data_IF_985752719181
#
_entry.id   IF_985752719181
#
_cell.length_a   1.000
_cell.length_b   1.000
_cell.length_c   1.000
_cell.angle_alpha   90.00
_cell.angle_beta   90.00
_cell.angle_gamma   90.00
#
_symmetry.space_group_name_H-M   'P 1'
#
loop_
_entity.id
_entity.type
_entity.pdbx_description
1 polymer ?
#
# COMPACT_ATOMS: atom_id res chain seq x y z
N UNK A 1 -19.15 81.15 -62.37
CA UNK A 1 -18.42 81.17 -61.87
C UNK A 1 -18.85 80.62 -60.04
N UNK A 2 -18.21 80.12 -59.21
CA UNK A 2 -18.73 79.49 -57.91
C UNK A 2 -19.92 78.65 -57.57
N UNK A 3 -19.22 77.41 -57.60
CA UNK A 3 -20.20 76.28 -56.81
C UNK A 3 -20.12 76.51 -55.10
N UNK A 4 -21.31 75.89 -54.58
CA UNK A 4 -20.85 75.42 -53.01
C UNK A 4 -21.06 74.18 -52.99
N UNK A 5 -20.25 73.40 -51.90
CA UNK A 5 -20.24 72.10 -51.52
C UNK A 5 -21.40 72.39 -50.49
N UNK A 6 -22.05 70.83 -50.92
CA UNK A 6 -23.20 70.05 -50.13
C UNK A 6 -21.90 69.18 -48.82
N UNK A 7 -22.38 69.02 -47.68
CA UNK A 7 -20.96 68.19 -46.94
C UNK A 7 -22.59 67.31 -46.47
N UNK A 8 -22.56 65.60 -46.79
CA UNK A 8 -23.33 64.68 -46.43
C UNK A 8 -22.93 63.94 -45.19
N UNK A 9 -23.40 63.89 -44.04
CA UNK A 9 -22.63 62.95 -42.63
C UNK A 9 -23.35 61.60 -42.88
N UNK A 10 -22.87 60.76 -43.44
CA UNK A 10 -23.39 59.10 -43.23
C UNK A 10 -22.85 58.69 -41.89
N UNK A 11 -23.90 58.51 -41.15
CA UNK A 11 -23.93 58.11 -39.66
C UNK A 11 -23.31 56.24 -40.18
N UNK A 12 -22.27 55.77 -39.66
CA UNK A 12 -22.16 54.38 -39.95
C UNK A 12 -22.40 53.62 -38.49
N UNK A 13 -23.06 53.14 -38.42
CA UNK A 13 -23.67 51.94 -37.43
C UNK A 13 -23.19 51.16 -37.53
N UNK A 14 -21.98 50.77 -36.80
CA UNK A 14 -20.97 49.72 -36.56
C UNK A 14 -21.84 48.59 -35.79
N UNK A 15 -22.40 47.33 -36.63
CA UNK A 15 -23.03 46.30 -35.53
C UNK A 15 -21.68 45.43 -34.74
N UNK A 16 -21.64 45.26 -33.75
CA UNK A 16 -20.53 44.00 -33.22
C UNK A 16 -20.80 42.82 -33.60
N UNK A 17 -20.16 42.00 -34.25
CA UNK A 17 -20.31 40.33 -34.31
C UNK A 17 -19.83 39.94 -33.41
N UNK A 18 -21.18 39.42 -32.89
CA UNK A 18 -20.90 38.43 -31.43
C UNK A 18 -20.26 36.94 -32.22
N UNK A 19 -18.54 36.90 -32.18
CA UNK A 19 -18.04 35.54 -32.76
C UNK A 19 -18.20 34.48 -31.11
N UNK A 20 -19.31 34.13 -31.12
CA UNK A 20 -19.53 32.41 -30.50
C UNK A 20 -18.68 31.62 -30.44
N UNK A 21 -17.78 31.86 -29.58
CA UNK A 21 -16.53 31.05 -29.81
C UNK A 21 -17.25 29.56 -29.05
N UNK A 22 -17.33 28.75 -29.47
CA UNK A 22 -18.16 26.89 -29.34
C UNK A 22 -16.86 26.09 -29.04
N UNK A 23 -16.21 26.17 -27.80
CA UNK A 23 -15.64 25.55 -27.49
C UNK A 23 -16.13 24.04 -27.51
N UNK A 24 -15.33 23.19 -28.31
CA UNK A 24 -15.53 21.71 -28.20
C UNK A 24 -14.93 21.36 -27.25
N UNK A 25 -15.84 20.89 -26.37
CA UNK A 25 -14.88 19.76 -25.37
C UNK A 25 -14.52 18.69 -25.51
N UNK A 26 -13.78 18.25 -26.77
CA UNK A 26 -13.00 16.47 -26.81
C UNK A 26 -13.10 15.67 -25.92
N UNK A 27 -14.28 14.97 -25.61
CA UNK A 27 -13.80 14.34 -24.65
C UNK A 27 -13.52 13.25 -25.36
N UNK A 28 -12.41 12.95 -25.15
CA UNK A 28 -11.57 11.51 -25.93
C UNK A 28 -12.36 10.33 -25.24
N UNK A 29 -12.44 9.34 -26.23
CA UNK A 29 -13.14 7.87 -25.36
C UNK A 29 -12.41 7.52 -24.27
N UNK A 30 -12.78 7.73 -23.22
CA UNK A 30 -11.67 6.88 -21.88
C UNK A 30 -11.11 5.29 -22.37
N UNK A 31 -10.28 5.43 -22.47
CA UNK A 31 -10.09 3.84 -22.81
C UNK A 31 -9.94 2.73 -21.82
N UNK A 32 -10.76 1.91 -21.87
CA UNK A 32 -11.41 1.23 -20.26
C UNK A 32 -10.22 0.42 -20.06
N UNK A 33 -9.46 0.37 -19.30
CA UNK A 33 -8.20 -0.31 -18.38
C UNK A 33 -8.45 -1.82 -18.95
N UNK A 34 -7.29 -2.27 -19.66
CA UNK A 34 -7.40 -3.93 -20.40
C UNK A 34 -7.04 -4.87 -18.85
N UNK A 35 -7.82 -5.43 -18.46
CA UNK A 35 -7.45 -6.35 -17.50
C UNK A 35 -7.71 -7.98 -17.75
N UNK A 36 -6.18 -8.27 -17.59
CA UNK A 36 -6.43 -9.69 -17.89
C UNK A 36 -5.85 -10.74 -16.69
N UNK A 37 -6.43 -11.77 -16.01
CA UNK A 37 -6.63 -12.78 -15.35
C UNK A 37 -6.27 -14.51 -15.64
N UNK A 38 -4.89 -14.91 -15.02
CA UNK A 38 -5.22 -16.41 -15.19
C UNK A 38 -5.52 -16.63 -13.70
N UNK A 39 -6.58 -17.44 -13.35
CA UNK A 39 -6.95 -18.14 -12.31
C UNK A 39 -6.78 -19.87 -12.43
N UNK A 40 -6.18 -20.27 -11.42
CA UNK A 40 -5.70 -21.54 -11.30
C UNK A 40 -6.17 -22.16 -9.72
N UNK A 41 -6.72 -23.27 -9.58
CA UNK A 41 -7.22 -24.04 -8.28
C UNK A 41 -7.02 -25.80 -8.68
N UNK A 42 -5.83 -26.00 -7.93
CA UNK A 42 -5.72 -27.28 -7.68
C UNK A 42 -5.99 -28.06 -6.60
N UNK A 43 -6.72 -29.07 -6.72
CA UNK A 43 -7.58 -30.40 -5.36
C UNK A 43 -7.33 -31.84 -5.74
N UNK A 44 -7.57 -32.41 -7.13
CA UNK A 44 -7.47 -33.34 -7.13
C UNK A 44 -6.02 -34.18 -7.32
N UNK A 45 -5.45 -34.27 -6.29
CA UNK A 45 -3.87 -34.00 -6.30
C UNK A 45 -4.04 -35.92 -6.62
N UNK A 46 -3.10 -36.43 -7.28
CA UNK A 46 -3.11 -37.80 -7.44
C UNK A 46 -1.94 -38.71 -6.51
N UNK A 47 -1.02 -37.93 -6.21
CA UNK A 47 0.43 -38.87 -5.54
C UNK A 47 0.46 -38.10 -4.14
N UNK A 48 -0.34 -37.04 -3.61
CA UNK A 48 -0.42 -36.28 -2.47
C UNK A 48 -1.87 -36.55 -1.67
N UNK A 49 -2.20 -35.44 -0.46
CA UNK A 49 -3.17 -35.51 0.19
C UNK A 49 -4.19 -34.40 -0.52
N UNK A 50 -5.40 -34.46 -1.25
CA UNK A 50 -6.02 -33.94 -2.13
C UNK A 50 -6.69 -32.48 -0.63
N UNK A 51 -6.83 -31.36 -1.46
CA UNK A 51 -7.45 -30.35 -0.91
C UNK A 51 -9.15 -30.05 -1.53
N UNK A 52 -9.74 -29.80 0.06
CA UNK A 52 -11.11 -29.54 -0.68
C UNK A 52 -11.10 -28.34 -1.21
N UNK A 53 -10.60 -27.11 -1.09
CA UNK A 53 -11.07 -25.88 -1.45
C UNK A 53 -10.96 -25.59 -3.11
N UNK A 54 -9.52 -25.83 -2.73
CA UNK A 54 -8.64 -24.90 -4.15
C UNK A 54 -9.50 -24.55 -4.97
N UNK A 55 -10.46 -25.74 -5.37
CA UNK A 55 -11.43 -25.68 -6.99
C UNK A 55 -12.23 -24.48 -7.10
N UNK A 56 -12.93 -24.53 -5.26
CA UNK A 56 -14.09 -23.61 -5.16
C UNK A 56 -13.62 -21.75 -5.49
N UNK A 57 -12.44 -21.86 -4.58
CA UNK A 57 -11.64 -20.64 -4.05
C UNK A 57 -11.33 -20.34 -5.77
N UNK A 58 -11.11 -20.89 -6.31
CA UNK A 58 -10.49 -20.43 -7.81
C UNK A 58 -11.85 -20.10 -8.82
N UNK A 59 -12.80 -20.84 -8.48
CA UNK A 59 -14.36 -20.44 -9.13
C UNK A 59 -14.82 -19.43 -8.36
N UNK A 60 -14.88 -18.66 -6.98
CA UNK A 60 -14.76 -17.83 -6.69
C UNK A 60 -14.15 -16.65 -6.94
N UNK A 61 -12.95 -16.45 -7.27
CA UNK A 61 -12.16 -15.72 -7.71
C UNK A 61 -12.18 -15.44 -8.97
N UNK A 62 -12.71 -16.13 -10.32
CA UNK A 62 -12.93 -16.52 -11.24
C UNK A 62 -14.29 -15.41 -11.88
N UNK A 63 -14.76 -15.86 -10.78
CA UNK A 63 -16.72 -14.90 -11.51
C UNK A 63 -16.40 -13.79 -10.61
N UNK A 64 -15.44 -13.50 -9.40
CA UNK A 64 -15.48 -12.12 -9.01
C UNK A 64 -14.67 -10.99 -9.65
N UNK A 65 -13.54 -11.68 -10.27
CA UNK A 65 -12.79 -10.75 -11.33
C UNK A 65 -13.14 -10.69 -12.41
N UNK A 66 -13.89 -11.74 -13.00
CA UNK A 66 -14.99 -11.16 -14.10
C UNK A 66 -15.70 -10.47 -14.16
N UNK A 67 -16.45 -10.30 -12.77
CA UNK A 67 -17.48 -9.18 -12.69
C UNK A 67 -16.76 -8.06 -12.38
N UNK A 68 -15.59 -7.63 -11.69
CA UNK A 68 -14.62 -6.79 -11.84
C UNK A 68 -13.80 -6.17 -13.06
N UNK A 69 -14.04 -6.92 -14.34
CA UNK A 69 -13.98 -6.36 -15.64
C UNK A 69 -12.91 -6.84 -16.33
N UNK A 70 -12.23 -7.99 -15.59
CA UNK A 70 -10.73 -8.68 -15.82
C UNK A 70 -11.17 -10.14 -16.77
N UNK A 71 -10.67 -10.02 -17.77
CA UNK A 71 -11.08 -11.38 -19.33
C UNK A 71 -9.92 -12.57 -18.62
N UNK A 72 -10.54 -13.37 -18.30
CA UNK A 72 -9.96 -14.58 -17.51
C UNK A 72 -9.02 -15.65 -18.85
N UNK A 73 -8.05 -15.42 -18.87
CA UNK A 73 -7.54 -16.81 -19.90
C UNK A 73 -8.42 -17.86 -19.78
N UNK A 74 -8.96 -18.21 -20.74
CA UNK A 74 -9.41 -19.57 -21.31
C UNK A 74 -10.92 -19.57 -20.35
N UNK A 75 -11.52 -18.46 -20.39
CA UNK A 75 -12.87 -17.68 -19.96
C UNK A 75 -13.34 -18.13 -18.67
N UNK A 76 -12.54 -18.71 -18.05
CA UNK A 76 -13.12 -19.72 -16.36
C UNK A 76 -11.79 -19.58 -15.80
N UNK A 77 -11.90 -20.14 -14.47
CA UNK A 77 -11.11 -20.51 -13.61
C UNK A 77 -10.43 -22.42 -14.81
N UNK A 78 -9.01 -22.52 -14.18
CA UNK A 78 -8.42 -23.40 -14.68
C UNK A 78 -8.19 -24.54 -13.32
N UNK A 79 -8.68 -25.07 -13.30
CA UNK A 79 -8.94 -26.78 -12.44
C UNK A 79 -8.12 -28.02 -13.09
N UNK A 80 -7.16 -28.36 -11.51
CA UNK A 80 -7.15 -29.71 -11.88
C UNK A 80 -5.68 -29.93 -12.88
N UNK A 81 -4.68 -28.68 -12.83
CA UNK A 81 -3.70 -28.82 -13.83
C UNK A 81 -2.54 -29.66 -13.75
N UNK A 82 -2.83 -30.55 -14.55
CA UNK A 82 -1.25 -30.97 -14.46
C UNK A 82 0.15 -30.06 -15.60
N UNK A 83 1.46 -31.00 -15.10
CA UNK A 83 2.29 -29.78 -15.24
C UNK A 83 2.10 -29.65 -16.64
N UNK A 84 1.87 -30.39 -17.64
CA UNK A 84 1.62 -29.76 -19.13
C UNK A 84 0.76 -28.64 -19.45
N UNK A 85 -0.18 -28.78 -18.74
CA UNK A 85 -1.61 -27.78 -19.28
C UNK A 85 -1.36 -26.58 -18.26
N UNK A 86 -0.84 -26.67 -16.96
CA UNK A 86 -0.54 -25.64 -16.12
C UNK A 86 0.91 -24.74 -16.98
N UNK A 87 1.97 -25.22 -17.54
CA UNK A 87 2.66 -24.34 -18.21
C UNK A 87 2.23 -24.15 -19.40
N UNK A 88 1.29 -24.45 -20.57
CA UNK A 88 0.49 -24.13 -21.10
C UNK A 88 -0.27 -23.03 -20.99
N UNK A 89 -0.76 -23.33 -19.63
CA UNK A 89 -1.69 -22.19 -18.82
C UNK A 89 -1.24 -20.63 -19.07
N UNK A 90 0.13 -20.93 -18.10
CA UNK A 90 0.91 -19.79 -18.14
C UNK A 90 1.22 -19.07 -19.00
N UNK A 91 1.70 -20.02 -20.29
CA UNK A 91 2.49 -19.36 -22.07
C UNK A 91 1.24 -18.67 -22.29
N UNK A 92 -0.06 -18.88 -22.25
CA UNK A 92 -0.70 -18.50 -23.16
C UNK A 92 -1.25 -17.25 -22.67
N UNK A 93 -1.10 -16.83 -20.70
CA UNK A 93 -1.59 -15.88 -20.09
C UNK A 93 -0.32 -15.20 -20.30
N UNK A 94 0.81 -15.52 -20.83
CA UNK A 94 2.06 -14.11 -21.11
C UNK A 94 2.08 -13.44 -22.91
N UNK A 95 1.23 -14.75 -23.42
CA UNK A 95 0.58 -13.96 -24.93
C UNK A 95 -0.14 -12.89 -24.43
N UNK A 96 -1.15 -13.21 -23.83
CA UNK A 96 -2.04 -12.58 -23.81
C UNK A 96 -2.19 -11.14 -22.94
N UNK A 97 -1.31 -11.29 -21.59
CA UNK A 97 -1.07 -10.02 -21.30
C UNK A 97 -0.34 -8.87 -21.75
N UNK A 98 0.18 -8.88 -23.38
CA UNK A 98 0.90 -8.10 -23.85
C UNK A 98 -0.06 -7.09 -23.97
N UNK A 99 0.44 -5.60 -23.97
CA UNK A 99 -0.68 -4.21 -24.50
C UNK A 99 -1.55 -4.69 -22.96
N UNK A 100 -1.77 -5.31 -21.87
CA UNK A 100 -2.61 -4.77 -21.19
C UNK A 100 -2.34 -3.88 -19.79
N UNK A 101 -2.91 -3.26 -19.39
CA UNK A 101 -2.73 -2.15 -18.30
C UNK A 101 -2.58 -3.24 -16.75
N UNK A 102 -3.09 -4.05 -16.39
CA UNK A 102 -2.96 -4.85 -15.40
C UNK A 102 -3.32 -6.57 -15.53
N UNK A 103 -2.15 -7.55 -14.83
CA UNK A 103 -2.11 -8.39 -15.24
C UNK A 103 -2.26 -9.25 -14.03
N UNK A 104 -3.20 -10.21 -13.76
CA UNK A 104 -3.25 -10.96 -12.37
C UNK A 104 -2.97 -12.52 -12.52
N UNK A 105 -2.50 -12.72 -11.48
CA UNK A 105 -2.06 -14.56 -11.19
C UNK A 105 -2.66 -14.67 -10.37
N UNK A 106 -3.93 -15.56 -10.32
CA UNK A 106 -4.34 -16.58 -9.02
C UNK A 106 -4.16 -17.95 -8.87
N UNK A 107 -3.76 -18.63 -7.69
CA UNK A 107 -3.40 -19.36 -7.49
C UNK A 107 -3.79 -20.11 -5.79
N UNK A 108 -4.68 -21.44 -6.43
CA UNK A 108 -5.08 -21.67 -4.72
C UNK A 108 -4.33 -23.49 -5.14
N UNK A 109 -4.09 -24.25 -3.88
CA UNK A 109 -3.71 -25.73 -4.21
C UNK A 109 -2.32 -25.77 -3.09
N UNK A 110 -2.27 -26.55 -3.27
CA UNK A 110 0.33 -26.63 -2.30
C UNK A 110 1.01 -26.10 -3.41
N UNK A 111 1.65 -25.68 -2.35
CA UNK A 111 3.11 -25.30 -2.64
C UNK A 111 4.22 -25.40 -2.06
N UNK A 112 5.19 -25.50 -2.56
CA UNK A 112 6.30 -26.03 -1.88
C UNK A 112 7.51 -25.06 -2.34
N UNK A 113 8.52 -24.82 -1.26
CA UNK A 113 10.02 -23.82 -1.24
C UNK A 113 10.99 -25.41 -1.13
N UNK A 114 11.92 -24.94 -2.38
CA UNK A 114 13.14 -26.00 -2.30
C UNK A 114 14.27 -25.51 -2.88
N UNK A 115 14.86 -25.41 -1.95
CA UNK A 115 16.10 -24.68 -2.29
C UNK A 115 16.25 -22.52 -2.59
N UNK A 116 15.12 -22.19 -1.58
CA UNK A 116 14.66 -20.59 -1.38
C UNK A 116 13.66 -20.31 -2.82
N UNK A 117 13.48 -21.56 -3.82
CA UNK A 117 12.47 -21.29 -4.59
C UNK A 117 11.20 -21.62 -4.59
N UNK A 118 10.18 -20.84 -4.85
CA UNK A 118 9.14 -21.53 -4.62
C UNK A 118 8.22 -22.14 -5.75
N UNK A 119 7.49 -23.29 -5.74
CA UNK A 119 7.28 -23.86 -6.81
C UNK A 119 5.39 -24.19 -6.44
N UNK A 120 4.39 -23.95 -7.67
CA UNK A 120 3.01 -24.60 -7.70
C UNK A 120 2.99 -25.65 -8.06
N UNK A 121 2.29 -26.69 -7.32
CA UNK A 121 2.39 -28.13 -7.44
C UNK A 121 1.14 -28.67 -8.36
N UNK A 122 1.75 -29.14 -9.78
CA UNK A 122 0.44 -29.37 -10.51
C UNK A 122 -0.14 -30.89 -10.06
N UNK A 123 -0.96 -31.07 -10.20
CA UNK A 123 -2.28 -32.41 -9.74
C UNK A 123 -1.19 -33.57 -10.17
N UNK A 124 -0.40 -33.54 -11.21
CA UNK A 124 0.01 -34.92 -11.15
C UNK A 124 1.99 -35.21 -10.47
N UNK A 125 2.20 -34.65 -10.08
CA UNK A 125 3.45 -34.40 -9.35
C UNK A 125 3.61 -35.18 -8.40
N UNK A 126 4.85 -35.83 -8.72
CA UNK A 126 5.35 -37.13 -7.66
C UNK A 126 6.75 -37.14 -7.86
N UNK A 127 7.63 -36.14 -7.33
CA UNK A 127 8.55 -35.75 -6.95
C UNK A 127 9.40 -37.10 -5.72
N UNK A 128 10.59 -37.63 -6.31
CA UNK A 128 11.16 -38.70 -5.22
C UNK A 128 12.02 -38.21 -5.00
N UNK A 129 12.88 -36.98 -5.11
CA UNK A 129 14.35 -36.47 -5.19
C UNK A 129 14.16 -35.28 -5.53
N UNK A 130 15.23 -34.22 -4.83
CA UNK A 130 15.08 -32.52 -5.22
C UNK A 130 15.17 -32.59 -6.88
N UNK A 131 16.51 -33.22 -7.43
CA UNK A 131 16.61 -33.22 -8.65
C UNK A 131 15.08 -33.30 -9.66
N UNK A 132 13.88 -33.74 -9.20
CA UNK A 132 12.77 -34.38 -9.78
C UNK A 132 11.79 -32.78 -10.17
N UNK A 133 11.94 -32.22 -8.86
CA UNK A 133 11.68 -30.83 -8.71
C UNK A 133 11.63 -30.05 -10.36
N UNK A 134 12.58 -29.36 -10.86
CA UNK A 134 11.76 -28.93 -11.94
C UNK A 134 11.36 -29.21 -13.05
N UNK A 135 11.21 -30.73 -13.30
CA UNK A 135 10.54 -31.26 -14.19
C UNK A 135 9.31 -31.87 -13.50
N UNK A 136 8.76 -31.96 -12.70
CA UNK A 136 7.69 -32.00 -12.30
C UNK A 136 6.73 -30.82 -11.90
N UNK A 137 7.94 -29.73 -11.30
CA UNK A 137 6.50 -28.70 -10.74
C UNK A 137 7.20 -27.57 -11.26
N UNK A 138 6.09 -26.40 -11.10
CA UNK A 138 6.19 -25.20 -12.47
C UNK A 138 7.11 -24.09 -10.86
N UNK A 139 8.25 -23.34 -11.43
CA UNK A 139 8.72 -22.47 -10.34
C UNK A 139 7.95 -21.11 -10.60
N UNK A 140 7.46 -20.16 -9.81
CA UNK A 140 6.57 -19.20 -9.76
C UNK A 140 7.16 -18.12 -10.70
N UNK A 141 8.68 -18.13 -10.81
CA UNK A 141 9.34 -17.08 -11.11
C UNK A 141 9.03 -17.22 -12.33
N UNK A 142 8.37 -18.51 -13.22
CA UNK A 142 8.04 -18.10 -14.38
C UNK A 142 6.79 -17.45 -14.52
N UNK A 143 5.73 -17.42 -13.63
CA UNK A 143 4.97 -16.65 -13.94
C UNK A 143 5.35 -14.97 -13.89
N UNK A 144 6.30 -14.45 -12.51
CA UNK A 144 6.59 -13.55 -13.21
C UNK A 144 7.54 -13.02 -14.28
N UNK A 145 7.91 -13.91 -14.69
CA UNK A 145 9.03 -13.38 -15.99
C UNK A 145 7.86 -13.30 -17.32
N UNK A 146 6.73 -13.63 -17.44
CA UNK A 146 5.87 -13.67 -18.20
C UNK A 146 5.10 -12.41 -18.30
N UNK A 147 4.79 -11.95 -16.90
CA UNK A 147 4.73 -10.25 -16.62
C UNK A 147 5.60 -9.52 -16.88
N UNK A 148 6.36 -10.04 -16.62
CA UNK A 148 7.57 -8.47 -16.75
C UNK A 148 8.05 -8.39 -18.24
N UNK A 149 7.90 -9.28 -19.01
CA UNK A 149 8.36 -9.43 -20.63
C UNK A 149 6.68 -8.28 -20.83
N UNK A 150 5.77 -8.19 -20.58
CA UNK A 150 4.71 -8.00 -21.26
C UNK A 150 3.87 -6.01 -21.37
N UNK A 151 4.93 -4.88 -20.39
CA UNK A 151 4.77 -3.86 -20.42
C UNK A 151 3.72 -3.73 -19.59
N UNK A 152 3.15 -4.55 -18.94
CA UNK A 152 2.18 -4.22 -17.92
C UNK A 152 2.11 -3.07 -16.91
N UNK A 153 1.30 -2.14 -16.45
CA UNK A 153 1.54 -1.00 -15.50
C UNK A 153 1.35 -1.72 -13.95
N UNK A 154 0.91 -2.69 -14.22
CA UNK A 154 0.61 -3.24 -12.55
C UNK A 154 0.28 -5.24 -12.38
N UNK A 155 1.45 -5.74 -12.13
CA UNK A 155 1.13 -6.92 -11.95
C UNK A 155 0.89 -7.86 -10.69
N UNK A 156 -0.19 -8.18 -10.77
CA UNK A 156 -0.51 -8.92 -9.35
C UNK A 156 -0.34 -10.31 -9.32
N UNK A 157 -0.08 -11.07 -8.03
CA UNK A 157 0.46 -12.36 -7.94
C UNK A 157 -0.21 -12.85 -6.61
N UNK A 158 -1.15 -13.59 -6.36
CA UNK A 158 -1.81 -13.98 -5.39
C UNK A 158 -1.59 -15.30 -5.51
N UNK A 159 -0.90 -15.83 -4.18
CA UNK A 159 -0.95 -17.34 -3.68
C UNK A 159 -1.63 -17.85 -2.40
N UNK A 160 -2.61 -18.07 -2.48
CA UNK A 160 -3.70 -19.13 -1.81
C UNK A 160 -2.84 -20.40 -1.71
N UNK A 161 -1.85 -20.54 -1.23
CA UNK A 161 -0.99 -22.01 -0.98
C UNK A 161 -1.00 -22.39 0.19
N UNK A 162 -1.38 -23.83 0.65
CA UNK A 162 -0.93 -24.40 1.72
C UNK A 162 0.56 -24.76 1.79
N UNK A 163 1.30 -24.22 2.86
CA UNK A 163 3.04 -24.58 3.29
C UNK A 163 3.13 -25.58 3.85
N UNK A 164 2.23 -26.48 3.90
CA UNK A 164 2.76 -28.05 4.38
C UNK A 164 3.38 -29.09 2.89
N UNK A 165 4.91 -29.09 2.63
CA UNK A 165 5.41 -30.02 1.87
C UNK A 165 5.19 -31.15 2.42
N UNK A 166 4.05 -31.49 0.44
CA UNK A 166 3.50 -32.97 0.72
C UNK A 166 4.34 -34.12 0.24
N UNK A 167 5.37 -33.35 0.05
CA UNK A 167 6.93 -34.30 -0.51
C UNK A 167 7.50 -34.50 1.32
N UNK A 168 7.67 -34.07 2.04
CA UNK A 168 8.54 -34.02 3.05
C UNK A 168 8.74 -35.28 3.88
N UNK A 169 8.04 -36.26 3.52
CA UNK A 169 8.22 -37.53 4.21
C UNK A 169 9.21 -38.38 3.36
N UNK A 170 9.08 -38.40 1.64
CA UNK A 170 9.66 -38.44 0.59
C UNK A 170 11.04 -38.26 0.52
N UNK A 171 11.83 -37.41 1.52
CA UNK A 171 13.46 -36.97 1.34
C UNK A 171 13.43 -34.96 0.81
N UNK A 172 12.03 -34.69 0.10
CA UNK A 172 12.29 -33.18 -0.24
C UNK A 172 12.25 -32.90 1.29
N UNK A 173 13.30 -32.09 1.54
CA UNK A 173 13.70 -31.20 2.87
C UNK A 173 13.29 -29.52 2.40
N UNK A 174 12.02 -29.08 2.70
CA UNK A 174 12.43 -27.88 2.69
C UNK A 174 12.59 -27.41 4.05
N UNK A 175 13.57 -26.35 3.79
CA UNK A 175 14.44 -26.31 5.12
C UNK A 175 13.63 -25.76 6.20
N UNK A 176 12.37 -24.91 5.84
CA UNK A 176 11.56 -24.07 6.62
C UNK A 176 10.30 -24.42 6.02
N UNK A 177 8.99 -24.70 6.89
CA UNK A 177 7.46 -25.14 6.49
C UNK A 177 7.10 -23.47 6.00
N UNK A 178 6.75 -23.76 4.59
CA UNK A 178 5.88 -22.37 4.01
C UNK A 178 7.13 -22.05 2.41
N UNK A 179 6.00 -21.25 1.85
CA UNK A 179 6.78 -20.43 0.63
C UNK A 179 8.12 -19.34 1.13
N UNK A 180 9.38 -19.18 0.35
CA UNK A 180 9.63 -18.35 0.67
C UNK A 180 9.29 -17.18 0.08
N UNK A 181 9.60 -16.10 1.04
CA UNK A 181 9.64 -14.66 0.20
C UNK A 181 10.29 -14.35 -0.86
N UNK A 182 9.31 -13.78 -1.88
CA UNK A 182 10.09 -13.18 -3.36
C UNK A 182 10.09 -11.80 -3.25
N UNK A 183 11.71 -11.35 -3.91
CA UNK A 183 11.49 -9.98 -4.45
C UNK A 183 10.49 -9.73 -5.81
N UNK A 184 9.10 -8.67 -4.84
CA UNK A 184 9.13 -8.33 -6.28
C UNK A 184 9.25 -7.55 -7.14
N UNK A 185 9.06 -8.25 -8.44
CA UNK A 185 9.83 -6.88 -9.80
C UNK A 185 8.83 -5.58 -9.79
N UNK A 186 9.69 -4.69 -10.66
CA UNK A 186 8.94 -3.40 -10.70
C UNK A 186 7.57 -3.40 -10.78
N UNK A 187 7.07 -2.77 -10.89
CA UNK A 187 4.82 -2.85 -10.84
C UNK A 187 4.47 -3.96 -10.15
N UNK A 188 5.19 -4.68 -9.29
CA UNK A 188 4.68 -5.94 -9.08
C UNK A 188 3.93 -6.23 -7.62
N UNK A 189 2.81 -6.30 -7.28
CA UNK A 189 2.39 -7.07 -6.16
C UNK A 189 2.43 -8.27 -5.81
N UNK A 190 2.86 -8.89 -4.83
CA UNK A 190 2.30 -10.43 -4.42
C UNK A 190 2.23 -10.72 -3.12
N UNK A 191 1.12 -11.05 -2.99
CA UNK A 191 -0.07 -11.34 -1.92
C UNK A 191 0.36 -12.85 -1.87
N UNK A 192 0.78 -13.32 -0.61
CA UNK A 192 0.22 -14.41 0.35
C UNK A 192 -0.58 -15.22 1.19
N UNK A 193 -1.57 -15.83 1.10
CA UNK A 193 -2.72 -16.31 2.35
C UNK A 193 -1.86 -15.96 3.66
N UNK A 194 -0.39 -16.55 3.83
CA UNK A 194 -0.23 -16.27 5.37
C UNK A 194 1.17 -16.02 5.48
N UNK A 195 2.08 -15.69 6.14
CA UNK A 195 3.52 -15.21 6.44
C UNK A 195 4.27 -15.65 6.11
N UNK A 196 5.65 -15.42 6.07
CA UNK A 196 6.56 -16.63 5.45
C UNK A 196 6.68 -17.92 6.81
N UNK A 197 7.08 -18.61 6.92
CA UNK A 197 7.08 -19.92 7.66
C UNK A 197 5.58 -20.21 8.50
N UNK A 198 4.94 -19.90 8.31
CA UNK A 198 3.23 -20.20 8.93
C UNK A 198 2.19 -21.13 7.39
N UNK A 199 1.76 -21.88 7.98
CA UNK A 199 0.47 -22.81 7.61
C UNK A 199 -0.69 -21.93 6.94
N UNK A 200 -1.20 -21.91 5.94
CA UNK A 200 -2.33 -21.24 5.46
C UNK A 200 -3.42 -22.41 5.44
N UNK A 201 -4.30 -22.24 6.59
CA UNK A 201 -5.76 -22.72 6.80
C UNK A 201 -6.90 -22.99 5.24
N UNK A 202 -6.89 -24.24 5.29
CA UNK A 202 -8.09 -24.53 3.88
C UNK A 202 -9.30 -24.21 3.84
N UNK A 203 -9.72 -23.92 5.19
CA UNK A 203 -10.95 -23.80 5.85
C UNK A 203 -11.91 -24.56 6.23
N UNK A 204 -13.00 -24.98 6.36
CA UNK A 204 -14.40 -25.54 6.85
C UNK A 204 -15.36 -25.33 6.45
N UNK A 205 -15.77 -24.25 5.65
CA UNK A 205 -16.96 -23.98 5.00
C UNK A 205 -16.83 -23.88 2.78
N UNK A 206 -15.85 -24.50 3.14
CA UNK A 206 -15.98 -24.73 1.46
C UNK A 206 -15.08 -23.72 0.46
N UNK A 207 -14.39 -23.03 1.52
CA UNK A 207 -13.40 -21.72 1.39
C UNK A 207 -12.14 -21.51 2.37
N UNK A 208 -11.04 -20.94 1.55
CA UNK A 208 -10.25 -20.76 2.86
C UNK A 208 -10.58 -19.11 2.83
N UNK A 209 -9.99 -19.39 4.61
CA UNK A 209 -10.73 -17.60 4.93
C UNK A 209 -9.71 -16.61 4.17
N UNK A 210 -8.46 -17.04 3.74
CA UNK A 210 -8.16 -15.96 2.71
C UNK A 210 -8.91 -15.49 1.37
N UNK A 211 -9.23 -16.65 0.28
CA UNK A 211 -10.19 -16.06 -0.74
C UNK A 211 -11.47 -15.51 -0.41
N UNK A 212 -11.58 -15.57 0.80
CA UNK A 212 -13.05 -15.36 1.03
C UNK A 212 -13.27 -14.02 1.17
N UNK A 213 -12.36 -13.83 2.17
CA UNK A 213 -12.08 -12.59 2.73
C UNK A 213 -11.45 -11.28 1.89
N UNK A 214 -10.60 -11.96 0.43
CA UNK A 214 -10.35 -11.54 -0.64
C UNK A 214 -11.74 -10.99 -1.59
N UNK A 215 -12.24 -12.14 -2.35
CA UNK A 215 -13.54 -11.95 -2.50
C UNK A 215 -14.23 -10.58 -2.78
N UNK A 216 -14.18 -10.85 -1.08
CA UNK A 216 -15.40 -9.65 -0.49
C UNK A 216 -14.62 -8.28 -0.81
N UNK A 217 -13.43 -8.39 -0.11
CA UNK A 217 -13.13 -7.24 -0.03
C UNK A 217 -12.38 -6.55 -1.76
N UNK A 218 -12.12 -6.93 -2.55
CA UNK A 218 -11.96 -6.40 -3.69
C UNK A 218 -12.94 -5.66 -4.70
N UNK A 219 -14.57 -6.28 -3.94
CA UNK A 219 -15.69 -5.52 -4.68
C UNK A 219 -15.99 -4.09 -3.75
N UNK A 220 -15.41 -3.77 -2.71
CA UNK A 220 -15.47 -2.73 -2.10
C UNK A 220 -15.22 -1.41 -3.08
N UNK A 221 -16.02 -0.46 -2.71
CA UNK A 221 -15.47 0.59 -4.05
C UNK A 221 -14.50 1.80 -2.94
N UNK A 222 -13.19 2.52 -4.04
CA UNK A 222 -12.79 3.21 -3.45
C UNK A 222 -11.39 2.61 -2.64
N UNK A 223 -10.89 1.55 -2.49
CA UNK A 223 -9.99 0.91 -1.69
C UNK A 223 -8.94 0.92 -2.69
N UNK A 224 -7.52 1.50 -2.73
CA UNK A 224 -6.49 1.53 -3.58
C UNK A 224 -6.03 0.09 -3.21
N UNK A 225 -4.93 -0.07 -4.20
CA UNK A 225 -4.43 -1.78 -3.95
C UNK A 225 -4.09 -2.56 -2.34
N UNK A 226 -3.17 -0.67 -2.21
CA UNK A 226 -2.82 -1.39 -0.69
C UNK A 226 -3.75 -1.29 0.38
N UNK A 227 -4.98 -0.46 0.50
CA UNK A 227 -5.72 -0.63 1.37
C UNK A 227 -6.26 -1.79 1.28
N UNK A 228 -6.91 -2.38 -0.01
CA UNK A 228 -7.34 -3.65 -0.30
C UNK A 228 -6.79 -4.58 0.48
N UNK A 229 -5.51 -4.95 0.46
CA UNK A 229 -5.17 -5.84 0.80
C UNK A 229 -4.67 -6.38 2.12
N UNK A 230 -4.78 -5.07 3.11
CA UNK A 230 -4.67 -5.02 4.19
C UNK A 230 -5.77 -4.90 4.82
N UNK A 231 -6.64 -4.73 3.97
CA UNK A 231 -8.19 -4.98 4.86
C UNK A 231 -8.45 -6.47 4.80
N UNK A 232 -7.76 -7.08 3.83
CA UNK A 232 -7.92 -8.71 3.59
C UNK A 232 -7.03 -9.49 4.66
N UNK A 233 -5.84 -8.60 4.92
CA UNK A 233 -5.02 -9.54 5.76
C UNK A 233 -5.88 -9.20 7.25
N UNK A 234 -6.49 -8.16 8.26
CA UNK A 234 -7.25 -8.00 8.72
C UNK A 234 -8.57 -9.00 9.08
N UNK A 235 -9.27 -8.74 7.86
CA UNK A 235 -10.32 -9.89 7.71
C UNK A 235 -9.67 -11.30 8.39
N UNK A 236 -9.28 -11.84 7.67
CA UNK A 236 -8.44 -13.14 7.54
C UNK A 236 -7.86 -13.46 9.10
N UNK A 237 -7.24 -12.03 9.59
CA UNK A 237 -6.59 -12.44 10.80
C UNK A 237 -7.51 -12.36 12.29
N UNK A 238 -8.92 -11.51 11.95
CA UNK A 238 -9.92 -11.99 12.73
C UNK A 238 -10.51 -13.45 12.62
N UNK A 239 -10.92 -13.62 11.24
CA UNK A 239 -11.76 -14.97 11.22
C UNK A 239 -10.73 -15.85 11.59
N UNK A 240 -9.38 -16.04 11.56
CA UNK A 240 -8.90 -17.02 11.84
C UNK A 240 -7.78 -17.20 13.65
N UNK A 241 -8.68 -15.81 14.11
CA UNK A 241 -7.95 -15.52 15.82
C UNK A 241 -7.03 -15.40 15.84
N UNK A 242 -6.31 -14.91 14.87
CA UNK A 242 -4.99 -14.23 15.07
C UNK A 242 -4.02 -15.50 14.28
N UNK A 243 -4.19 -16.95 14.03
CA UNK A 243 -3.48 -18.01 13.27
C UNK A 243 -3.11 -17.82 12.26
N UNK A 244 -3.96 -16.84 11.47
CA UNK A 244 -2.97 -16.71 9.93
C UNK A 244 -3.09 -15.19 9.68
N UNK A 245 -1.93 -14.94 8.92
CA UNK A 245 -1.64 -13.16 8.68
C UNK A 245 -1.16 -13.36 7.40
N UNK A 246 -1.90 -12.79 6.35
CA UNK A 246 -1.55 -12.78 5.07
C UNK A 246 -0.33 -11.71 4.63
N UNK A 247 0.73 -11.96 4.12
CA UNK A 247 1.57 -10.96 4.10
C UNK A 247 1.85 -10.49 2.24
N UNK A 248 2.29 -9.47 2.07
CA UNK A 248 2.44 -8.89 1.00
C UNK A 248 3.93 -8.45 0.56
N UNK A 249 4.31 -8.86 -0.37
CA UNK A 249 5.61 -8.14 -0.86
C UNK A 249 4.92 -7.26 -2.42
N UNK A 250 5.94 -5.75 -1.99
CA UNK A 250 5.49 -5.31 -3.51
C UNK A 250 6.77 -4.13 -3.72
N UNK A 251 6.60 -4.18 -5.09
CA UNK A 251 7.62 -2.66 -5.41
C UNK A 251 6.94 -1.50 -5.49
N UNK A 252 7.93 -0.37 -6.11
CA UNK A 252 6.74 0.64 -6.39
C UNK A 252 5.89 0.34 -7.51
N UNK A 253 4.26 0.61 -7.22
CA UNK A 253 3.59 0.77 -8.15
C UNK A 253 2.95 2.18 -8.73
N UNK A 254 3.23 2.39 -10.23
CA UNK A 254 2.89 3.64 -11.08
C UNK A 254 1.57 3.38 -10.74
N UNK A 255 1.03 4.98 -10.28
CA UNK A 255 0.07 5.54 -10.27
C UNK A 255 -1.04 4.79 -9.49
N UNK A 256 -2.42 5.00 -9.07
CA UNK A 256 -3.40 4.51 -8.24
C UNK A 256 -4.28 3.49 -9.13
N UNK A 257 -4.08 2.18 -8.57
CA UNK A 257 -5.14 1.26 -8.90
C UNK A 257 -6.28 0.74 -7.68
N UNK A 258 -7.53 0.64 -8.40
CA UNK A 258 -8.82 0.35 -7.57
C UNK A 258 -8.88 -1.03 -8.30
N UNK A 259 -9.66 -2.10 -7.72
CA UNK A 259 -10.80 -2.69 -8.45
C UNK A 259 -11.66 -2.31 -8.32
N UNK A 260 -12.65 -1.52 -8.21
CA UNK A 260 -13.39 -1.15 -8.37
C UNK A 260 -13.21 0.71 -7.33
N UNK A 261 -13.24 1.26 -9.13
CA UNK A 261 -13.47 2.70 -8.73
C UNK A 261 -13.85 3.39 -7.73
N UNK A 262 -13.35 4.41 -6.74
CA UNK A 262 -14.20 5.44 -6.17
C UNK A 262 -15.44 6.07 -6.57
N UNK A 263 -16.82 6.12 -6.30
CA UNK A 263 -17.75 6.79 -7.00
C UNK A 263 -16.90 7.68 -7.53
N UNK A 264 -17.41 8.29 -9.09
CA UNK A 264 -17.23 9.76 -9.75
C UNK A 264 -17.87 11.00 -8.36
N UNK A 265 -16.88 11.60 -8.14
CA UNK A 265 -17.62 12.59 -7.74
C UNK A 265 -18.84 12.95 -8.31
N UNK A 266 -20.12 12.35 -7.74
CA UNK A 266 -21.16 12.98 -8.81
C UNK A 266 -21.07 14.51 -9.88
N UNK A 267 -20.58 14.13 -10.92
CA UNK A 267 -20.91 15.51 -11.92
C UNK A 267 -22.50 16.00 -11.66
N UNK A 268 -22.47 17.02 -10.32
CA UNK A 268 -24.01 17.90 -10.44
C UNK A 268 -23.54 18.64 -11.50
N UNK A 269 -24.23 18.36 -12.78
CA UNK A 269 -24.44 19.19 -13.77
C UNK A 269 -23.86 20.54 -12.91
N UNK A 270 -23.30 21.49 -13.14
CA UNK A 270 -23.12 22.82 -12.94
C UNK A 270 -24.52 23.45 -13.34
N UNK A 271 -25.36 23.21 -12.59
CA UNK A 271 -26.82 24.59 -12.47
C UNK A 271 -26.17 25.47 -11.92
N UNK A 272 -26.26 26.47 -12.32
CA UNK A 272 -25.89 28.02 -11.76
C UNK A 272 -26.60 27.74 -10.45
N UNK A 273 -26.16 28.32 -9.42
CA UNK A 273 -26.50 27.66 -8.08
C UNK A 273 -27.40 28.78 -7.88
N UNK A 274 -28.59 28.12 -7.60
CA UNK A 274 -30.19 29.19 -7.22
C UNK A 274 -29.54 29.89 -6.31
N UNK A 275 -29.93 31.22 -6.34
CA UNK A 275 -29.90 32.20 -5.47
C UNK A 275 -29.94 31.56 -4.10
N UNK A 276 -30.63 30.47 -3.64
CA UNK A 276 -30.90 29.73 -1.96
C UNK A 276 -29.26 29.11 -2.16
N UNK A 277 -29.57 28.04 -2.57
CA UNK A 277 -27.87 27.40 -2.72
C UNK A 277 -26.84 28.19 -2.81
N UNK A 278 -26.59 29.90 -2.77
CA UNK A 278 -25.49 30.68 -2.46
C UNK A 278 -25.81 31.29 -1.47
N UNK A 279 -26.95 31.11 -0.56
CA UNK A 279 -27.31 31.52 0.42
C UNK A 279 -27.00 30.29 1.51
N UNK A 280 -27.24 29.00 1.19
CA UNK A 280 -27.08 28.18 1.54
C UNK A 280 -24.93 27.86 2.46
N UNK A 281 -24.76 28.05 1.17
CA UNK A 281 -22.93 28.20 1.11
C UNK A 281 -22.54 29.27 1.92
N UNK A 282 -23.25 30.59 2.67
CA UNK A 282 -22.59 31.62 3.01
C UNK A 282 -23.02 31.62 4.36
N UNK A 283 -24.02 30.98 4.74
CA UNK A 283 -24.97 29.95 6.12
C UNK A 283 -23.64 28.99 6.64
N UNK A 284 -23.40 28.05 5.91
CA UNK A 284 -22.30 27.30 6.48
C UNK A 284 -20.93 28.16 7.24
N UNK A 285 -20.78 27.50 8.56
CA UNK A 285 -19.57 28.08 9.48
C UNK A 285 -18.25 27.63 8.88
N UNK A 286 -17.87 28.70 9.36
CA UNK A 286 -15.98 28.33 8.24
C UNK A 286 -15.89 27.51 9.17
N UNK A 287 -15.30 26.23 8.58
CA UNK A 287 -14.68 24.76 9.36
C UNK A 287 -13.74 25.10 10.10
N UNK A 288 -13.00 26.01 10.54
CA UNK A 288 -11.79 26.75 10.51
C UNK A 288 -12.24 27.38 12.04
N UNK A 289 -14.02 27.51 12.21
CA UNK A 289 -13.92 28.12 13.54
C UNK A 289 -15.18 26.87 14.27
N UNK A 290 -15.70 25.78 13.68
CA UNK A 290 -16.62 24.64 14.14
C UNK A 290 -15.74 23.93 15.27
N UNK A 291 -15.98 24.19 16.32
CA UNK A 291 -15.02 23.12 17.55
C UNK A 291 -15.21 21.90 17.52
N UNK A 292 -14.43 20.70 17.85
CA UNK A 292 -14.60 19.72 17.61
C UNK A 292 -15.01 19.48 19.08
N UNK A 293 -16.09 18.76 19.57
CA UNK A 293 -16.34 18.31 20.66
C UNK A 293 -16.61 16.73 20.68
N UNK A 294 -16.76 16.13 20.08
CA UNK A 294 -16.68 14.27 19.76
C UNK A 294 -15.26 14.30 20.66
N UNK A 295 -15.18 13.18 21.82
CA UNK A 295 -14.21 12.81 22.11
C UNK A 295 -13.37 11.81 21.28
N UNK A 296 -13.85 11.23 20.39
CA UNK A 296 -13.32 10.30 18.88
C UNK A 296 -12.43 10.96 18.09
N UNK A 297 -13.21 12.16 17.73
CA UNK A 297 -12.68 13.33 16.82
C UNK A 297 -11.33 13.61 17.22
N UNK A 298 -11.15 14.22 19.09
CA UNK A 298 -10.63 14.68 19.31
C UNK A 298 -9.24 13.73 19.51
N UNK A 299 -9.48 12.65 19.71
CA UNK A 299 -8.60 11.24 19.95
C UNK A 299 -7.73 11.07 18.46
N UNK A 300 -8.83 11.34 17.46
CA UNK A 300 -8.02 11.13 16.02
C UNK A 300 -7.78 12.40 15.61
N UNK A 301 -7.85 13.97 16.06
CA UNK A 301 -6.93 14.72 15.66
C UNK A 301 -5.52 14.68 16.84
N UNK A 302 -5.50 14.09 17.90
CA UNK A 302 -4.67 13.99 18.62
C UNK A 302 -3.28 13.15 18.08
N UNK A 303 -3.79 11.29 17.73
CA UNK A 303 -3.34 10.77 17.18
C UNK A 303 -2.14 11.53 15.50
N UNK A 304 -3.74 12.06 15.20
CA UNK A 304 -2.76 12.74 13.80
C UNK A 304 -1.63 13.81 13.86
N UNK A 305 -1.81 14.71 14.91
CA UNK A 305 -0.74 15.73 15.06
C UNK A 305 0.55 14.68 15.71
N UNK A 306 0.25 14.02 16.60
CA UNK A 306 1.28 13.17 16.98
C UNK A 306 1.90 12.67 15.43
N UNK A 307 1.57 11.99 14.72
CA UNK A 307 2.02 11.17 13.29
C UNK A 307 2.56 12.09 12.26
N UNK A 308 2.29 13.05 12.54
CA UNK A 308 2.93 14.66 11.89
C UNK A 308 4.25 15.73 12.38
N UNK A 309 4.73 15.11 13.83
CA UNK A 309 5.78 15.87 14.35
C UNK A 309 5.25 16.67 15.39
N UNK A 310 4.00 17.16 15.55
CA UNK A 310 3.47 18.09 16.59
C UNK A 310 2.84 17.33 18.30
N UNK A 311 3.97 16.94 18.91
CA UNK A 311 3.48 16.37 19.36
C UNK A 311 2.85 16.84 21.08
N UNK A 312 1.08 16.11 20.99
CA UNK A 312 0.26 16.76 21.64
C UNK A 312 0.56 15.79 23.30
N UNK A 313 1.93 15.07 23.49
CA UNK A 313 1.80 14.20 24.82
C UNK A 313 3.28 15.09 25.19
N UNK A 314 3.07 16.33 25.21
CA UNK A 314 4.29 16.88 25.97
C UNK A 314 4.51 16.74 27.63
N UNK A 315 5.38 16.77 27.80
CA UNK A 315 5.44 16.60 29.43
C UNK A 315 4.64 18.04 30.42
N UNK A 316 4.52 19.22 29.57
CA UNK A 316 3.98 19.68 30.33
C UNK A 316 2.65 20.03 30.57
N UNK A 317 1.94 18.71 30.14
CA UNK A 317 0.49 17.53 30.54
C UNK A 317 -0.74 19.38 29.98
N UNK A 318 -1.02 20.21 30.85
CA UNK A 318 -2.51 20.43 30.52
C UNK A 318 -2.94 21.45 29.59
N UNK A 319 -1.86 22.45 28.49
CA UNK A 319 -1.92 22.49 27.53
C UNK A 319 -1.43 21.96 25.80
N UNK A 320 -0.80 20.61 26.18
CA UNK A 320 -0.28 19.85 25.17
C UNK A 320 -0.90 19.91 23.99
N UNK A 321 -2.20 19.75 23.61
CA UNK A 321 -2.78 19.61 22.49
C UNK A 321 -3.00 20.83 21.91
N UNK A 322 -3.56 21.77 22.71
CA UNK A 322 -3.44 23.32 22.42
C UNK A 322 -2.46 23.53 21.79
N UNK A 323 -0.89 23.50 22.38
CA UNK A 323 0.01 24.13 21.91
C UNK A 323 0.67 23.29 20.42
N UNK A 324 0.21 21.91 20.14
CA UNK A 324 0.68 20.96 18.71
C UNK A 324 -0.76 21.34 18.28
N UNK A 325 -1.81 22.05 18.28
CA UNK A 325 -2.48 22.34 17.44
C UNK A 325 -2.21 23.61 17.31
N UNK A 326 -1.65 24.92 17.46
CA UNK A 326 -1.06 26.04 17.17
C UNK A 326 -0.25 25.93 16.50
N UNK A 327 0.93 24.99 16.63
CA UNK A 327 1.80 24.88 16.35
C UNK A 327 1.34 24.59 14.92
N UNK A 328 0.78 23.48 14.72
CA UNK A 328 0.63 23.07 13.06
C UNK A 328 -0.23 24.23 12.68
N UNK A 329 -1.27 25.02 12.96
CA UNK A 329 -1.90 26.01 12.60
C UNK A 329 -1.16 27.02 11.69
N UNK A 330 0.25 27.42 12.77
CA UNK A 330 0.94 28.09 12.39
C UNK A 330 2.15 27.63 10.91
N UNK A 331 2.61 26.17 10.89
CA UNK A 331 2.97 25.93 9.83
C UNK A 331 2.11 25.58 8.90
N UNK A 332 0.82 25.43 8.92
CA UNK A 332 -0.55 24.88 7.76
C UNK A 332 -0.46 26.72 7.33
N UNK A 333 -0.38 27.98 7.83
CA UNK A 333 -0.70 28.54 7.00
C UNK A 333 -1.91 29.47 7.87
N UNK A 334 -2.65 28.95 8.82
CA UNK A 334 -3.60 29.25 9.27
C UNK A 334 -3.52 29.86 10.63
N UNK A 335 -4.97 30.73 11.56
CA UNK A 335 -4.51 31.28 12.42
C UNK A 335 -4.41 30.76 13.91
N UNK A 336 -3.65 30.71 14.25
CA UNK A 336 -2.34 29.90 15.14
C UNK A 336 -3.67 30.25 16.95
N UNK A 337 -4.58 29.61 17.04
CA UNK A 337 -5.93 29.93 17.73
C UNK A 337 -5.41 28.54 18.68
N UNK A 338 -5.11 27.38 18.12
CA UNK A 338 -4.56 26.24 19.53
C UNK A 338 -6.40 25.73 19.60
N UNK A 339 -7.40 25.81 18.76
CA UNK A 339 -8.62 25.47 19.29
C UNK A 339 -8.39 23.81 18.09
N UNK A 340 -9.10 22.79 18.65
CA UNK A 340 -9.69 21.85 17.67
C UNK A 340 -10.58 22.09 16.86
N UNK A 341 -10.85 22.53 15.28
CA UNK A 341 -11.61 22.77 14.58
C UNK A 341 -11.78 21.57 13.41
N UNK A 342 -12.54 21.36 13.35
CA UNK A 342 -12.81 20.68 11.98
C UNK A 342 -11.96 20.83 10.33
N UNK A 343 -11.63 22.16 10.52
CA UNK A 343 -10.67 22.53 9.88
C UNK A 343 -9.23 21.91 9.99
N UNK A 344 -9.02 22.05 11.16
CA UNK A 344 -7.85 21.40 11.41
C UNK A 344 -7.72 20.21 11.26
N UNK A 345 -8.85 19.11 11.99
CA UNK A 345 -8.61 17.96 11.12
C UNK A 345 -8.63 17.44 9.95
N UNK A 346 -9.87 18.33 9.25
CA UNK A 346 -9.40 18.27 7.42
C UNK A 346 -7.77 18.12 7.01
N UNK A 347 -7.70 19.29 7.37
CA UNK A 347 -6.15 19.28 7.21
C UNK A 347 -4.96 18.24 7.22
N UNK A 348 -4.86 17.93 8.40
CA UNK A 348 -4.00 16.60 8.92
C UNK A 348 -4.59 15.36 8.29
N UNK A 349 -5.86 15.40 7.67
CA UNK A 349 -6.16 13.95 7.41
C UNK A 349 -5.80 14.40 5.78
N UNK A 350 -5.16 15.16 5.02
CA UNK A 350 -4.85 15.18 4.02
C UNK A 350 -3.38 15.46 3.85
N UNK A 351 -2.71 15.42 5.16
CA UNK A 351 -1.07 14.79 5.39
C UNK A 351 -1.04 13.46 5.09
N UNK A 352 -1.75 12.68 5.09
CA UNK A 352 -1.14 11.20 5.29
C UNK A 352 -0.20 10.47 4.76
N UNK A 353 0.41 11.28 3.87
CA UNK A 353 1.38 9.99 2.68
C UNK A 353 2.96 10.30 3.64
N UNK A 354 2.71 10.28 4.66
CA UNK A 354 4.16 10.46 5.47
C UNK A 354 4.90 9.09 5.77
N UNK A 355 4.89 8.02 4.80
CA UNK A 355 4.76 6.53 5.04
C UNK A 355 6.42 6.45 4.42
N UNK A 356 7.06 4.98 4.58
CA UNK A 356 6.95 4.86 5.68
C UNK A 356 7.69 5.26 7.12
N UNK A 357 7.71 4.79 8.43
CA UNK A 357 8.17 5.62 9.48
C UNK A 357 9.03 4.74 10.20
N UNK A 358 10.15 5.46 10.51
CA UNK A 358 11.77 5.15 11.27
C UNK A 358 11.35 5.54 12.62
N UNK A 359 11.93 4.86 13.78
CA UNK A 359 12.32 6.08 15.04
C UNK A 359 13.72 5.25 15.38
N UNK A 360 14.31 6.25 16.44
CA UNK A 360 15.58 5.59 17.03
C UNK A 360 14.93 6.84 18.81
N UNK A 361 15.40 5.74 19.30
CA UNK A 361 15.14 6.01 21.02
C UNK A 361 16.52 5.80 21.91
N UNK A 362 16.44 6.52 22.59
CA UNK A 362 18.01 6.76 23.56
C UNK A 362 17.25 6.74 24.84
N UNK A 363 17.62 6.28 26.08
CA UNK A 363 17.66 6.04 27.45
C UNK A 363 19.35 6.48 28.29
N UNK A 364 19.65 7.66 28.24
CA UNK A 364 20.85 7.83 28.93
C UNK A 364 21.25 7.18 30.21
N UNK A 365 20.19 7.01 30.97
CA UNK A 365 20.46 6.45 32.32
C UNK A 365 20.44 5.12 32.34
N UNK A 366 19.98 4.58 31.16
CA UNK A 366 20.15 2.91 30.98
C UNK A 366 21.90 2.29 29.56
N UNK A 367 22.02 3.79 29.96
CA UNK A 367 22.61 3.45 28.13
C UNK A 367 22.56 2.52 27.28
N UNK A 368 21.02 2.73 27.05
CA UNK A 368 19.95 2.09 25.88
C UNK A 368 19.74 2.19 25.10
N UNK A 369 19.77 2.17 23.99
CA UNK A 369 18.85 2.14 22.54
C UNK A 369 18.25 1.22 22.00
N UNK A 370 17.25 1.81 21.26
CA UNK A 370 16.45 0.87 19.96
C UNK A 370 16.03 1.45 18.54
N UNK A 371 15.93 0.84 17.43
CA UNK A 371 16.14 1.28 16.60
C UNK A 371 15.09 0.51 15.71
N UNK A 372 13.87 1.47 14.72
CA UNK A 372 13.14 0.86 14.06
C UNK A 372 12.92 1.27 12.87
N UNK A 373 12.11 0.73 11.43
CA UNK A 373 11.80 1.29 10.62
C UNK A 373 10.57 0.29 9.88
N UNK A 374 10.23 1.64 8.70
CA UNK A 374 9.32 0.36 7.80
C UNK A 374 7.83 0.14 8.62
N UNK A 375 7.66 1.05 8.83
CA UNK A 375 6.25 1.18 10.04
C UNK A 375 5.62 2.00 9.40
N UNK A 376 3.88 1.97 9.33
CA UNK A 376 3.03 2.44 9.00
C UNK A 376 2.57 3.80 9.53
N UNK A 377 3.14 4.27 10.36
CA UNK A 377 2.98 5.47 11.20
C UNK A 377 4.17 5.75 12.49
N UNK A 378 4.11 6.72 12.83
CA UNK A 378 5.20 7.42 13.78
C UNK A 378 4.94 6.74 15.11
N UNK A 379 3.60 6.58 15.35
CA UNK A 379 3.84 5.49 16.81
C UNK A 379 3.81 4.45 17.18
N UNK A 380 3.48 3.59 15.69
CA UNK A 380 4.05 1.77 15.59
C UNK A 380 5.92 1.90 15.38
N UNK A 381 6.54 2.64 14.80
CA UNK A 381 7.91 3.06 14.91
C UNK A 381 8.31 3.21 16.04
N UNK A 382 7.69 4.23 17.17
CA UNK A 382 8.44 4.43 18.52
C UNK A 382 8.19 3.36 18.96
N UNK A 383 6.98 3.03 19.13
CA UNK A 383 6.48 1.50 19.95
C UNK A 383 7.73 0.60 19.89
N UNK A 384 8.12 -0.19 18.36
CA UNK A 384 8.70 -0.68 18.14
C UNK A 384 10.41 -0.52 18.72
N UNK A 385 10.60 0.89 18.22
CA UNK A 385 12.05 1.16 18.57
C UNK A 385 12.56 0.88 20.45
N UNK A 386 11.29 1.52 21.30
CA UNK A 386 11.06 1.01 22.56
C UNK A 386 11.42 -0.59 23.21
N UNK A 387 10.32 -0.68 21.92
CA UNK A 387 10.41 -2.42 22.38
C UNK A 387 12.19 -2.88 22.38
N UNK A 388 12.68 -2.06 21.27
CA UNK A 388 14.24 -2.77 20.94
C UNK A 388 14.96 -2.54 22.14
N UNK A 389 14.75 -1.06 22.58
CA UNK A 389 15.86 -0.87 23.27
C UNK A 389 15.60 -1.70 24.90
N UNK A 390 14.49 -1.91 25.42
CA UNK A 390 14.56 -2.93 26.37
C UNK A 390 14.57 -2.92 27.71
N UNK A 391 14.26 -1.69 27.82
CA UNK A 391 14.64 -0.44 28.55
C UNK A 391 13.43 0.70 29.11
N UNK A 392 12.47 0.54 30.26
CA UNK A 392 11.70 1.64 30.80
C UNK A 392 11.84 2.83 30.74
N UNK A 393 12.95 3.62 30.26
CA UNK A 393 13.81 4.58 30.43
C UNK A 393 14.16 5.08 29.19
N UNK A 394 13.91 4.93 27.81
CA UNK A 394 13.89 5.45 26.41
C UNK A 394 12.95 6.27 26.19
N UNK A 395 13.57 7.85 26.95
CA UNK A 395 12.79 8.75 26.95
C UNK A 395 12.95 9.68 25.29
N UNK A 396 14.80 9.76 25.01
CA UNK A 396 14.66 10.58 23.85
C UNK A 396 14.46 10.01 22.62
N UNK A 397 13.83 10.30 21.98
CA UNK A 397 13.36 10.41 20.64
C UNK A 397 13.50 11.16 19.48
N UNK A 398 13.80 10.07 18.13
CA UNK A 398 14.06 10.97 17.12
C UNK A 398 13.04 9.91 15.94
N UNK A 399 11.87 10.34 15.48
CA UNK A 399 11.47 9.98 14.47
C UNK A 399 11.42 10.71 13.19
N UNK A 400 11.29 9.51 11.71
CA UNK A 400 11.88 10.29 10.43
C UNK A 400 10.88 9.43 9.67
N UNK A 401 10.20 9.80 8.30
CA UNK A 401 9.57 8.82 7.43
C UNK A 401 10.05 9.24 6.12
N UNK A 402 9.33 8.45 4.78
CA UNK A 402 9.44 8.89 4.03
C UNK A 402 11.03 8.16 3.09
N UNK A 403 11.69 9.19 3.03
CA UNK A 403 13.04 9.07 2.35
C UNK A 403 14.22 9.32 3.37
N UNK A 404 13.62 9.64 4.12
CA UNK A 404 14.99 10.39 5.00
C UNK A 404 15.26 9.51 5.95
N UNK A 405 16.29 9.31 6.55
CA UNK A 405 17.50 8.32 7.54
C UNK A 405 17.63 8.92 8.82
N UNK A 406 17.95 8.24 9.93
CA UNK A 406 17.89 8.59 11.25
C UNK A 406 19.53 8.07 11.57
N UNK A 407 19.84 8.84 12.55
CA UNK A 407 21.35 8.12 12.89
C UNK A 407 21.63 8.44 14.54
N UNK A 408 22.19 8.05 15.12
CA UNK A 408 22.50 7.67 16.72
C UNK A 408 24.09 7.91 16.90
N UNK A 409 25.45 8.61 17.48
CA UNK A 409 26.05 8.83 17.64
C UNK A 409 26.31 8.91 19.10
N UNK A 410 27.56 8.48 19.87
CA UNK A 410 27.71 8.17 20.93
C UNK A 410 29.41 8.88 21.47
N UNK A 411 29.88 9.35 21.88
CA UNK A 411 31.30 9.37 22.84
C UNK A 411 30.99 9.44 24.48
N UNK A 412 31.08 8.75 25.21
CA UNK A 412 31.23 8.65 26.41
C UNK A 412 29.73 9.08 27.43
N UNK A 413 29.37 10.44 27.61
CA UNK A 413 28.48 10.90 28.34
C UNK A 413 27.62 12.33 27.00
N UNK A 414 28.34 12.32 25.98
CA UNK A 414 27.50 13.36 24.99
C UNK A 414 27.37 11.94 23.33
N UNK A 415 25.78 12.62 23.24
CA UNK A 415 25.19 11.58 22.11
C UNK A 415 24.52 12.61 21.65
N UNK A 416 24.13 12.22 20.33
CA UNK A 416 22.86 12.68 19.24
C UNK A 416 22.04 12.03 18.82
N UNK A 417 20.78 12.17 18.05
CA UNK A 417 20.21 11.56 17.18
C UNK A 417 20.36 12.64 16.44
N UNK A 418 20.03 12.76 14.98
CA UNK A 418 19.92 13.26 14.05
C UNK A 418 19.17 12.75 12.75
N UNK A 419 18.96 13.14 12.07
CA UNK A 419 18.32 12.70 10.37
C UNK A 419 18.54 13.65 9.28
N UNK A 420 18.47 13.07 8.16
CA UNK A 420 19.08 13.68 6.92
C UNK A 420 18.30 12.91 5.58
N UNK A 421 18.31 13.44 4.62
CA UNK A 421 18.44 13.51 3.44
C UNK A 421 18.31 12.12 2.95
N UNK A 422 19.87 11.36 3.38
CA UNK A 422 20.52 10.78 2.66
C UNK A 422 21.19 9.71 4.19
N UNK A 423 21.44 8.57 4.52
CA UNK A 423 21.89 7.90 5.34
C UNK A 423 23.20 8.76 5.83
N UNK A 424 23.95 8.95 4.76
CA UNK A 424 25.40 9.71 5.08
C UNK A 424 25.14 11.01 5.65
N UNK A 425 24.55 11.68 5.41
CA UNK A 425 23.81 12.78 5.99
C UNK A 425 23.53 13.17 7.35
N UNK A 426 22.78 11.76 7.35
CA UNK A 426 22.02 11.63 9.05
C UNK A 426 23.54 11.19 9.53
N UNK A 427 24.10 10.71 9.21
CA UNK A 427 25.62 10.17 10.05
C UNK A 427 26.81 10.80 10.12
N UNK A 428 26.73 12.10 9.57
CA UNK A 428 27.16 13.34 9.86
C UNK A 428 26.75 14.30 10.67
N UNK A 429 25.63 14.58 10.83
CA UNK A 429 25.15 15.07 11.14
C UNK A 429 25.05 14.80 12.91
N UNK A 430 24.97 13.60 13.10
CA UNK A 430 24.99 12.94 14.14
C UNK A 430 26.29 13.25 15.08
N UNK A 431 27.70 12.68 14.00
CA UNK A 431 28.54 12.83 14.67
C UNK A 431 28.87 14.84 14.56
N UNK A 432 28.42 15.39 13.81
CA UNK A 432 28.85 16.98 14.28
C UNK A 432 28.10 17.30 15.71
N UNK A 433 26.42 17.31 15.88
CA UNK A 433 25.85 17.31 16.76
C UNK A 433 26.56 16.66 18.21
N UNK A 434 26.85 15.49 18.33
CA UNK A 434 27.97 14.83 19.08
C UNK A 434 29.18 15.16 19.95
N UNK A 435 29.50 15.67 18.86
CA UNK A 435 30.85 15.69 18.79
C UNK A 435 31.09 16.67 19.41
N UNK A 436 31.03 18.18 18.85
CA UNK A 436 31.50 19.36 19.00
C UNK A 436 33.07 20.03 18.28
N UNK A 437 33.54 20.88 18.54
CA UNK A 437 34.73 21.10 18.38
C UNK A 437 35.84 20.25 19.61
N UNK A 438 35.75 18.79 19.31
CA UNK A 438 37.30 18.29 19.83
C UNK A 438 36.82 16.59 20.91
N UNK A 439 35.69 16.14 20.63
CA UNK A 439 35.27 14.89 20.90
C UNK A 439 35.10 13.61 19.63
N UNK A 440 35.96 12.86 20.15
CA UNK A 440 35.51 11.88 19.16
C UNK A 440 34.48 10.85 19.18
N UNK A 441 33.35 11.47 18.55
CA UNK A 441 31.93 10.56 18.46
C UNK A 441 32.03 9.34 17.37
N UNK A 442 31.17 8.18 17.58
CA UNK A 442 31.10 7.11 16.92
C UNK A 442 29.37 6.63 16.42
N UNK A 443 29.04 6.24 15.66
CA UNK A 443 28.13 6.05 15.08
C UNK A 443 27.62 5.22 15.78
N UNK A 444 26.65 4.23 16.29
CA UNK A 444 26.22 3.09 16.70
C UNK A 444 25.03 2.47 16.51
N UNK A 445 23.75 3.68 15.73
CA UNK A 445 23.08 2.78 14.74
C UNK A 445 22.56 3.97 13.77
N UNK A 446 22.24 3.50 12.57
CA UNK A 446 22.00 4.63 11.29
C UNK A 446 21.01 4.02 10.48
N UNK A 447 19.88 3.94 10.03
CA UNK A 447 18.54 3.54 8.95
C UNK A 447 17.61 4.59 9.03
N UNK A 448 17.42 4.49 7.37
CA UNK A 448 16.26 5.11 6.80
C UNK A 448 14.76 4.33 7.13
N UNK A 449 13.66 5.49 7.09
CA UNK A 449 12.57 5.16 7.08
C UNK A 449 11.96 3.99 6.23
N UNK A 450 12.62 3.38 5.18
CA UNK A 450 12.14 2.17 4.32
C UNK A 450 13.09 1.10 4.42
N UNK A 451 13.76 1.50 5.76
CA UNK A 451 15.00 0.08 5.79
C UNK A 451 16.02 0.23 4.97
N UNK A 452 16.25 0.83 4.01
CA UNK A 452 17.32 1.54 3.46
C UNK A 452 18.96 1.93 4.14
N UNK A 453 19.79 1.44 3.79
CA UNK A 453 21.02 1.84 4.02
C UNK A 453 21.54 1.24 5.50
N UNK A 454 21.35 0.48 5.89
CA UNK A 454 21.89 -0.52 6.93
C UNK A 454 22.91 -0.72 6.92
#
# INVERSE_FOLDING_TARGET
>A
MQRPFLNWAGSRRTLPALIALLSLVFTGPAVAEKRIALVVGNSAYQNVTRLDNPRNDAVLMADTLGSLGFTLIGGRAQLDLDKSALDAAIQNFGRQVQGADVALFYYAGHGVQVNGSNYLVPVSANPTREADVDFQMVDINLVLRQMQGSGTRLNIVILDACRNNPFGARGLRSSDGGLAQMRAPEGTLISYATQPGSVAQDGSDGHSPYTKALATTIRQSGLDIFQTFNQVGLAVKRETGGSQQPWVSSSPIDGAFYFVAPPAPSSQVAIAPSQEARLADTLRPDPDRVPIEDSTLLRELGDRLYEHNFDPESPDGKNALKLAISKFQEKSSMTPTGEATEGVLSRLRKMDDLKPWGSIVYGPESDKWGISWNHASRKAAVADARSNCGASKCQFELSFYGTRCGAFAISGKSWSLSQGETIQRAKDAALEECGGTGKSCRIIGAVCADGSGR
#
